data_IF_751977924177
#
_entry.id   IF_751977924177
#
_cell.length_a   1.000
_cell.length_b   1.000
_cell.length_c   1.000
_cell.angle_alpha   90.00
_cell.angle_beta   90.00
_cell.angle_gamma   90.00
#
_symmetry.space_group_name_H-M   'P 1'
#
loop_
_entity.id
_entity.type
_entity.pdbx_description
1 polymer ?
#
# COMPACT_ATOMS: atom_id res chain seq x y z
N UNK A 1 16.87 -19.39 4.59
CA UNK A 1 16.95 -18.82 5.55
C UNK A 1 15.46 -19.00 6.23
N UNK A 2 15.28 -19.17 7.89
CA UNK A 2 14.75 -18.86 9.04
C UNK A 2 14.30 -17.78 9.52
N UNK A 3 14.23 -16.61 9.56
CA UNK A 3 14.01 -15.17 10.20
C UNK A 3 13.58 -15.32 10.83
N UNK A 4 14.32 -14.84 12.15
CA UNK A 4 14.21 -14.74 14.03
C UNK A 4 13.75 -12.84 13.46
N UNK A 5 12.67 -13.21 14.83
CA UNK A 5 12.15 -11.67 15.53
C UNK A 5 12.86 -10.88 15.41
N UNK A 6 14.21 -10.81 15.72
CA UNK A 6 14.98 -9.69 16.31
C UNK A 6 15.81 -9.10 14.64
N UNK A 7 15.46 -9.90 13.17
CA UNK A 7 16.09 -9.75 12.17
C UNK A 7 15.13 -8.47 11.69
N UNK A 8 16.35 -7.40 11.09
CA UNK A 8 15.63 -6.57 10.40
C UNK A 8 14.56 -6.88 9.13
N UNK A 9 14.26 -7.76 9.12
CA UNK A 9 13.39 -8.27 7.74
C UNK A 9 11.81 -8.75 8.54
N UNK A 10 12.26 -9.44 9.71
CA UNK A 10 10.88 -9.83 10.19
C UNK A 10 9.73 -8.65 10.60
N UNK A 11 9.54 -7.34 10.56
CA UNK A 11 8.97 -6.57 10.71
C UNK A 11 8.26 -6.55 9.16
N UNK A 12 8.75 -6.21 8.17
CA UNK A 12 8.29 -6.47 6.89
C UNK A 12 7.18 -7.59 6.50
N UNK A 13 7.89 -8.61 6.60
CA UNK A 13 7.36 -10.14 6.91
C UNK A 13 5.87 -9.92 7.67
N UNK A 14 5.79 -9.75 8.71
CA UNK A 14 4.86 -10.28 9.74
C UNK A 14 3.99 -8.84 9.08
N UNK A 15 4.01 -7.69 8.91
CA UNK A 15 3.46 -6.52 8.26
C UNK A 15 2.82 -7.43 7.01
N UNK A 16 3.55 -7.38 5.74
CA UNK A 16 2.62 -7.31 4.49
C UNK A 16 2.10 -9.31 4.45
N UNK A 17 2.20 -9.97 5.11
CA UNK A 17 1.67 -11.32 5.11
C UNK A 17 0.56 -10.91 6.00
N UNK A 18 0.43 -10.22 7.19
CA UNK A 18 -1.31 -10.37 8.26
C UNK A 18 -1.70 -9.14 7.23
N UNK A 19 -1.52 -8.39 6.50
CA UNK A 19 -2.12 -7.18 5.78
C UNK A 19 -3.03 -8.00 4.83
N UNK A 20 -1.91 -8.53 3.92
CA UNK A 20 -2.43 -9.19 3.13
C UNK A 20 -4.24 -10.60 3.40
N UNK A 21 -3.65 -11.28 4.76
CA UNK A 21 -4.53 -11.99 5.10
C UNK A 21 -5.95 -11.63 5.56
N UNK A 22 -5.33 -10.51 6.32
CA UNK A 22 -6.61 -9.44 6.83
C UNK A 22 -7.44 -9.04 5.41
N UNK A 23 -7.18 -8.74 4.01
CA UNK A 23 -7.68 -8.24 3.39
C UNK A 23 -8.05 -9.14 2.33
N UNK A 24 -7.86 -10.43 2.66
CA UNK A 24 -8.10 -11.46 1.54
C UNK A 24 -9.51 -12.13 3.03
N UNK A 25 -9.61 -11.96 3.65
CA UNK A 25 -10.79 -12.27 4.39
C UNK A 25 -11.49 -11.14 5.15
N UNK A 26 -11.49 -10.01 4.44
CA UNK A 26 -12.16 -9.31 5.25
C UNK A 26 -12.74 -7.75 3.89
N UNK A 27 -11.70 -7.95 3.22
CA UNK A 27 -11.70 -6.59 2.08
C UNK A 27 -11.03 -5.55 2.69
N UNK A 28 -10.22 -5.84 3.98
CA UNK A 28 -9.63 -4.42 4.54
C UNK A 28 -8.30 -4.96 5.36
N UNK A 29 -7.01 -3.94 4.60
CA UNK A 29 -5.95 -4.36 5.32
C UNK A 29 -5.75 -3.99 6.78
N UNK A 30 -6.57 -3.24 7.17
CA UNK A 30 -6.04 -2.71 8.41
C UNK A 30 -6.94 -3.45 9.67
N UNK A 31 -5.89 -3.63 10.28
CA UNK A 31 -6.47 -4.49 11.59
C UNK A 31 -6.12 -3.52 13.04
N UNK A 32 -6.63 -2.67 13.54
CA UNK A 32 -6.34 -2.10 14.89
C UNK A 32 -6.08 -2.86 16.21
N UNK A 33 -6.71 -4.67 16.18
CA UNK A 33 -6.30 -5.53 17.09
C UNK A 33 -4.80 -6.11 17.15
N UNK A 34 -4.13 -6.01 15.59
CA UNK A 34 -3.00 -6.86 15.32
C UNK A 34 -1.66 -6.27 16.11
N UNK A 35 -0.67 -6.45 16.83
CA UNK A 35 0.28 -5.95 17.19
C UNK A 35 1.19 -5.42 15.89
N UNK A 36 1.17 -5.43 14.54
CA UNK A 36 1.68 -5.00 13.88
C UNK A 36 1.06 -4.29 12.92
N UNK A 37 0.06 -4.22 12.93
CA UNK A 37 -1.12 -3.60 12.20
C UNK A 37 -1.71 -1.99 12.58
N UNK A 38 -1.79 -2.33 13.95
CA UNK A 38 -2.79 -1.60 14.86
C UNK A 38 -2.51 -0.04 14.76
N UNK A 39 -1.14 0.84 14.35
CA UNK A 39 -0.91 1.82 13.79
C UNK A 39 -0.99 1.90 12.49
N UNK A 40 -1.28 1.07 11.02
CA UNK A 40 -1.86 1.78 10.20
C UNK A 40 -2.93 1.49 9.96
N UNK A 41 -3.41 3.19 9.39
CA UNK A 41 -4.98 3.46 9.05
C UNK A 41 -4.93 4.19 7.35
N UNK A 42 -4.72 2.30 6.59
CA UNK A 42 -4.88 2.93 5.14
C UNK A 42 -5.94 3.08 4.76
N UNK A 43 -6.46 4.21 4.08
CA UNK A 43 -7.75 4.21 3.58
C UNK A 43 -7.58 3.92 1.93
N UNK A 44 -8.95 3.43 1.75
CA UNK A 44 -9.44 3.42 0.16
C UNK A 44 -8.78 4.22 -0.34
N UNK A 45 -8.44 3.65 -1.82
CA UNK A 45 -8.10 4.70 -3.02
C UNK A 45 -9.57 5.45 -3.00
N UNK A 46 -8.97 6.71 -3.67
CA UNK A 46 -10.08 7.48 -4.30
C UNK A 46 -9.54 8.64 -5.53
N UNK A 47 -10.48 8.55 -6.44
CA UNK A 47 -9.49 9.79 -7.40
C UNK A 47 -9.35 11.09 -7.47
N UNK A 48 -9.92 11.60 -5.67
CA UNK A 48 -9.59 12.99 -5.26
C UNK A 48 -8.30 12.82 -4.36
N UNK A 49 -8.27 12.06 -3.64
CA UNK A 49 -7.09 11.69 -2.92
C UNK A 49 -5.57 10.81 -3.10
N UNK A 50 -6.21 9.86 -4.00
CA UNK A 50 -5.17 9.14 -4.74
C UNK A 50 -4.31 8.30 -3.58
N UNK A 51 -5.11 7.84 -2.35
CA UNK A 51 -3.94 8.16 -1.27
C UNK A 51 -3.15 6.37 -2.01
N UNK A 52 -1.91 6.22 -1.14
CA UNK A 52 -1.14 4.82 -1.51
C UNK A 52 -0.51 4.84 0.05
N UNK A 53 -0.23 3.12 0.00
CA UNK A 53 0.62 2.93 0.94
C UNK A 53 2.23 3.01 0.73
N UNK A 54 3.23 3.80 1.50
CA UNK A 54 4.65 3.27 1.42
C UNK A 54 4.69 1.97 2.30
N UNK A 55 5.87 0.86 1.54
CA UNK A 55 5.88 0.21 2.20
C UNK A 55 7.46 -0.03 2.35
N UNK A 56 7.87 0.25 3.11
CA UNK A 56 9.74 0.34 4.22
C UNK A 56 9.57 -0.13 4.98
N UNK A 57 10.77 0.10 6.03
CA UNK A 57 11.09 0.10 7.49
C UNK A 57 9.89 0.41 7.96
N UNK A 58 9.35 1.15 7.81
CA UNK A 58 7.56 1.96 8.52
C UNK A 58 7.01 2.22 7.53
N UNK A 59 6.08 1.77 7.74
CA UNK A 59 4.47 1.89 6.98
C UNK A 59 4.12 3.14 6.94
N UNK A 60 3.97 4.11 5.50
CA UNK A 60 3.48 5.30 5.67
C UNK A 60 2.48 5.42 4.49
N UNK A 61 1.36 6.57 4.82
CA UNK A 61 0.39 6.84 3.77
C UNK A 61 1.13 8.16 3.12
N UNK A 62 0.90 7.82 1.56
CA UNK A 62 1.30 8.87 0.32
C UNK A 62 -0.56 9.38 0.32
N UNK A 63 -0.44 10.93 -0.26
CA UNK A 63 -1.35 10.96 -0.96
C UNK A 63 -1.20 11.97 -2.53
N UNK A 64 -1.90 12.68 -3.31
CA UNK A 64 -1.88 12.82 -4.61
C UNK A 64 -1.08 12.14 -5.84
N UNK A 65 -1.06 10.49 -5.30
CA UNK A 65 -0.98 9.83 -6.26
C UNK A 65 0.87 9.57 -6.10
N UNK A 66 1.09 8.11 -6.84
CA UNK A 66 2.50 7.69 -7.07
C UNK A 66 3.31 8.37 -8.43
N UNK A 67 4.29 8.85 -8.21
CA UNK A 67 5.02 9.45 -9.55
C UNK A 67 4.01 10.36 -10.78
N UNK A 68 3.45 10.98 -10.13
CA UNK A 68 2.11 11.32 -11.01
C UNK A 68 3.04 12.40 -12.40
N UNK A 69 4.03 13.32 -12.26
CA UNK A 69 4.46 13.82 -13.24
C UNK A 69 5.35 12.85 -14.22
N UNK A 70 5.23 11.44 -13.50
CA UNK A 70 6.46 10.21 -14.56
C UNK A 70 4.75 9.65 -15.88
N UNK A 71 4.11 9.47 -15.19
CA UNK A 71 2.40 8.67 -15.83
C UNK A 71 2.06 9.92 -16.89
N UNK A 72 1.77 11.20 -16.66
CA UNK A 72 1.60 12.01 -17.38
C UNK A 72 2.40 11.98 -18.31
N UNK A 73 3.52 11.69 -18.76
CA UNK A 73 3.99 11.67 -19.82
C UNK A 73 3.61 10.58 -20.70
N UNK A 74 3.47 9.47 -20.09
CA UNK A 74 3.21 7.98 -20.91
C UNK A 74 1.34 8.61 -21.39
N UNK A 75 0.72 9.27 -20.66
CA UNK A 75 -0.73 9.50 -21.16
C UNK A 75 -0.38 10.46 -22.20
N UNK A 76 0.18 11.70 -22.15
CA UNK A 76 0.52 12.14 -23.28
C UNK A 76 1.26 11.56 -24.59
N UNK A 77 1.89 10.69 -24.39
CA UNK A 77 2.58 10.13 -25.32
C UNK A 77 2.05 8.85 -26.40
N UNK A 78 0.44 7.87 -25.23
CA UNK A 78 -0.07 7.29 -25.54
C UNK A 78 -1.72 7.50 -24.99
N UNK A 79 -2.33 8.66 -25.67
CA UNK A 79 -3.54 8.67 -25.09
C UNK A 79 -4.53 7.47 -25.85
N UNK A 80 -5.10 6.81 -24.76
CA UNK A 80 -5.86 5.96 -24.74
C UNK A 80 -7.44 6.37 -25.47
N UNK A 81 -7.28 5.82 -26.70
CA UNK A 81 -8.51 6.40 -27.51
C UNK A 81 -9.82 6.72 -26.66
N UNK A 82 -10.35 7.45 -26.91
CA UNK A 82 -11.77 8.00 -25.84
C UNK A 82 -12.64 6.73 -27.44
N UNK A 83 -12.67 5.70 -26.72
CA UNK A 83 -13.94 4.68 -27.41
C UNK A 83 -15.31 5.13 -26.86
N UNK A 84 -16.11 6.35 -28.03
CA UNK A 84 -16.89 6.62 -28.06
C UNK A 84 -18.56 5.98 -28.20
#
# INVERSE_FOLDING_TARGET
PLFKKTDPENVVIENLTRMWAEFAKNGDPNKATDEYLKDIKWPPYTEDKKSYLVIGKDLNIGEGGIFTQRFQIWDELFPVPKFA
#
